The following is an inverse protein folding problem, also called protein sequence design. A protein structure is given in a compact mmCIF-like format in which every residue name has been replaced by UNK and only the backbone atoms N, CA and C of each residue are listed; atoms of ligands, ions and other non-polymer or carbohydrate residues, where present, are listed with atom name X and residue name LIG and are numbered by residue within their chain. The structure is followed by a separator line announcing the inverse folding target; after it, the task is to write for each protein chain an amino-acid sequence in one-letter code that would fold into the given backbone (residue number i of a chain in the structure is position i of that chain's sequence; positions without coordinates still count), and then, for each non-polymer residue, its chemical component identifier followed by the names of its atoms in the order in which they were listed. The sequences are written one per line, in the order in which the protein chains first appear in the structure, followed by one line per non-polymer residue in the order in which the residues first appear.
data_IF_796297702199
#
_entry.id   IF_796297702199
#
_cell.length_a   1.000
_cell.length_b   1.000
_cell.length_c   1.000
_cell.angle_alpha   90.00
_cell.angle_beta   90.00
_cell.angle_gamma   90.00
#
_symmetry.space_group_name_H-M   'P 1'
#
loop_
_entity.id
_entity.type
_entity.pdbx_description
1 polymer ?
#
# COMPACT_ATOMS: atom_id res chain seq x y z
N UNK A 1 14.32 7.88 20.70
CA UNK A 1 14.32 6.44 19.63
C UNK A 1 14.64 5.36 19.88
N UNK A 2 14.61 4.58 20.90
CA UNK A 2 14.49 3.48 21.64
C UNK A 2 12.76 3.38 21.61
N UNK A 3 12.53 4.10 22.38
CA UNK A 3 10.48 4.37 22.95
C UNK A 3 9.91 3.79 21.37
N UNK A 4 10.43 4.42 20.13
CA UNK A 4 10.06 3.97 19.17
C UNK A 4 9.36 2.93 18.13
N UNK A 5 11.30 2.31 18.30
CA UNK A 5 11.92 1.28 17.74
C UNK A 5 11.07 -0.26 18.93
N UNK A 6 11.43 -0.11 19.77
CA UNK A 6 10.66 -1.01 20.75
C UNK A 6 8.93 -0.82 20.70
N UNK A 7 8.14 -0.20 20.60
CA UNK A 7 7.03 -0.04 19.72
C UNK A 7 6.80 -0.46 18.34
N UNK A 8 7.82 -0.29 17.53
CA UNK A 8 7.30 -0.85 16.47
C UNK A 8 8.15 -2.24 16.21
N UNK A 9 8.79 -2.68 16.91
CA UNK A 9 8.74 -4.32 16.87
C UNK A 9 7.42 -4.68 17.78
N UNK A 10 6.90 -4.56 19.07
CA UNK A 10 5.89 -4.73 19.21
C UNK A 10 4.36 -4.72 18.44
N UNK A 11 4.63 -4.02 17.40
CA UNK A 11 3.52 -3.84 16.22
C UNK A 11 3.91 -4.45 15.63
N UNK A 12 4.84 -5.15 15.33
CA UNK A 12 6.12 -6.10 13.93
C UNK A 12 5.80 -7.65 14.55
N UNK A 13 5.24 -7.87 15.94
CA UNK A 13 5.14 -9.03 16.65
C UNK A 13 3.71 -9.49 16.83
N UNK A 14 3.15 -8.48 17.22
CA UNK A 14 1.61 -8.49 16.95
C UNK A 14 0.62 -8.51 15.82
N UNK A 15 1.48 -7.90 14.67
CA UNK A 15 0.95 -8.54 13.52
C UNK A 15 1.11 -9.73 12.48
N UNK A 16 2.47 -9.99 13.01
CA UNK A 16 3.29 -10.98 12.95
C UNK A 16 2.35 -12.71 13.59
N UNK A 17 2.02 -12.13 14.76
CA UNK A 17 0.98 -12.96 15.01
C UNK A 17 -0.01 -13.48 14.89
N UNK A 18 -0.71 -12.49 14.51
CA UNK A 18 -2.51 -11.69 14.24
C UNK A 18 -2.83 -11.59 12.59
N UNK A 19 -1.68 -11.69 11.68
CA UNK A 19 -1.33 -11.42 10.30
C UNK A 19 -2.78 -12.47 9.54
N UNK A 20 -3.30 -13.51 10.09
CA UNK A 20 -4.48 -14.21 8.84
C UNK A 20 -5.84 -13.48 9.73
N UNK A 21 -5.52 -12.72 10.82
CA UNK A 21 -6.99 -12.05 11.11
C UNK A 21 -6.91 -10.72 10.43
N UNK A 22 -5.59 -9.96 11.07
CA UNK A 22 -5.67 -8.73 10.36
C UNK A 22 -5.22 -8.09 9.05
N UNK A 23 -5.01 -8.99 8.25
CA UNK A 23 -5.46 -8.86 6.62
C UNK A 23 -6.69 -9.00 6.29
N UNK A 24 -7.74 -9.68 6.50
CA UNK A 24 -9.25 -10.05 6.05
C UNK A 24 -9.52 -8.40 6.86
N UNK A 25 -9.10 -8.42 7.46
CA UNK A 25 -10.30 -7.18 9.05
C UNK A 25 -9.71 -5.48 8.23
N UNK A 26 -8.26 -5.39 7.79
CA UNK A 26 -7.92 -4.65 6.77
C UNK A 26 -8.65 -4.21 5.33
N UNK A 27 -8.90 -5.62 4.57
CA UNK A 27 -9.41 -5.73 3.85
C UNK A 27 -10.95 -4.93 3.63
N UNK A 28 -11.50 -5.50 4.44
CA UNK A 28 -13.38 -5.02 5.40
C UNK A 28 -13.60 -3.75 5.48
N UNK A 29 -12.23 -3.12 6.34
CA UNK A 29 -12.07 -1.80 6.38
C UNK A 29 -12.18 -0.82 5.13
N UNK A 30 -11.41 -1.15 4.16
CA UNK A 30 -10.60 -0.40 3.15
C UNK A 30 -12.09 -0.39 2.00
N UNK A 31 -12.30 -1.81 1.67
CA UNK A 31 -13.94 -1.93 1.30
C UNK A 31 -14.95 -1.25 1.87
N UNK A 32 -15.64 -1.14 2.81
CA UNK A 32 -16.71 -0.52 3.52
C UNK A 32 -16.11 0.43 3.38
N UNK A 33 -15.07 1.61 4.05
CA UNK A 33 -14.65 2.91 3.17
C UNK A 33 -15.00 3.05 1.66
N UNK A 34 -14.67 2.07 0.71
CA UNK A 34 -14.40 2.50 -0.38
C UNK A 34 -16.36 2.49 -0.80
N UNK A 35 -17.17 1.60 -0.74
CA UNK A 35 -18.71 1.36 -0.70
C UNK A 35 -19.34 2.65 0.06
N UNK A 36 -18.94 3.39 1.11
CA UNK A 36 -19.62 4.23 1.48
C UNK A 36 -18.51 5.55 0.59
N UNK A 37 -18.09 5.83 0.21
CA UNK A 37 -17.28 6.81 -1.35
C UNK A 37 -18.12 7.06 -1.88
N UNK A 38 -18.25 5.96 -2.53
CA UNK A 38 -19.42 5.60 -4.05
C UNK A 38 -20.76 5.73 -3.43
N UNK A 39 -21.40 5.88 -2.43
CA UNK A 39 -22.38 5.62 -2.03
C UNK A 39 -22.64 7.25 -1.89
N UNK A 40 -21.92 8.17 -1.26
CA UNK A 40 -21.98 9.27 -1.04
C UNK A 40 -21.96 10.05 -2.37
N UNK A 41 -20.89 9.39 -3.42
CA UNK A 41 -20.96 10.39 -4.65
C UNK A 41 -21.51 10.16 -5.82
N UNK A 42 -22.14 8.58 -6.03
CA UNK A 42 -22.92 8.10 -6.78
C UNK A 42 -24.13 7.90 -6.30
N UNK A 43 -24.77 7.82 -5.23
CA UNK A 43 -25.83 6.70 -4.23
C UNK A 43 -27.30 6.88 -5.19
N UNK A 44 -27.38 6.94 -6.22
CA UNK A 44 -28.72 6.70 -7.03
C UNK A 44 -29.27 5.40 -6.91
N UNK A 45 -28.77 4.28 -6.57
CA UNK A 45 -29.49 2.64 -6.20
C UNK A 45 -30.13 2.85 -4.68
N UNK A 46 -30.84 3.04 -4.45
CA UNK A 46 -31.67 2.96 -2.85
C UNK A 46 -31.12 1.51 -2.43
N UNK A 47 -31.22 0.42 -3.19
CA UNK A 47 -30.76 -0.79 -2.28
C UNK A 47 -29.11 -1.29 -2.17
N UNK A 48 -28.33 -0.58 -2.99
CA UNK A 48 -27.02 -0.69 -2.64
C UNK A 48 -26.42 0.46 -1.59
N UNK A 49 -27.57 1.66 -1.55
CA UNK A 49 -27.42 2.55 -0.21
C UNK A 49 -26.95 1.92 1.23
N UNK A 50 -28.10 1.09 1.08
CA UNK A 50 -28.78 0.44 2.74
C UNK A 50 -27.43 -0.14 3.63
N UNK A 51 -27.44 0.36 4.74
CA UNK A 51 -25.85 -0.41 5.59
C UNK A 51 -25.89 -1.77 5.81
N UNK A 52 -26.89 -2.44 5.58
CA UNK A 52 -26.88 -3.99 5.75
C UNK A 52 -26.16 -4.15 4.52
N UNK A 53 -26.30 -4.10 3.32
CA UNK A 53 -25.96 -4.22 2.16
C UNK A 53 -24.21 -3.98 2.11
N UNK A 54 -24.19 -2.89 2.31
CA UNK A 54 -22.92 -2.13 2.41
C UNK A 54 -22.14 -3.09 3.75
N UNK A 55 -22.64 -3.30 4.96
CA UNK A 55 -21.55 -4.41 5.78
C UNK A 55 -21.36 -5.72 5.07
N UNK A 56 -22.83 -6.31 4.58
CA UNK A 56 -22.17 -7.52 4.10
C UNK A 56 -21.93 -8.03 2.81
N UNK A 57 -21.78 -6.73 1.91
CA UNK A 57 -20.70 -6.80 0.80
C UNK A 57 -19.04 -6.85 1.22
N UNK A 58 -19.00 -5.74 1.99
CA UNK A 58 -17.41 -5.86 2.68
C UNK A 58 -17.09 -6.94 3.53
N UNK A 59 -17.64 -7.68 4.56
CA UNK A 59 -17.46 -8.56 4.88
C UNK A 59 -16.96 -9.78 3.82
N UNK A 60 -17.73 -9.72 3.10
CA UNK A 60 -17.83 -10.54 1.81
C UNK A 60 -15.94 -10.45 1.21
N UNK A 61 -16.31 -9.04 0.87
CA UNK A 61 -14.72 -8.71 -0.11
C UNK A 61 -13.68 -8.91 1.26
N UNK A 62 -13.50 -8.71 2.15
CA UNK A 62 -12.69 -9.33 3.09
C UNK A 62 -11.95 -10.68 2.98
N UNK A 63 -12.60 -11.70 2.38
CA UNK A 63 -12.36 -13.17 1.97
C UNK A 63 -11.10 -13.05 0.54
N UNK A 64 -11.47 -12.36 -0.43
CA UNK A 64 -11.28 -12.35 -1.81
C UNK A 64 -10.43 -11.47 -1.88
N UNK A 65 -9.88 -12.29 -2.69
CA UNK A 65 -8.29 -11.11 -3.72
C UNK A 65 -8.53 -9.87 -3.44
N UNK A 66 -7.91 -8.95 -3.89
CA UNK A 66 -7.75 -7.72 -4.17
C UNK A 66 -8.69 -7.45 -5.70
N UNK A 67 -8.00 -7.92 -6.84
CA UNK A 67 -8.38 -7.82 -7.64
C UNK A 67 -10.06 -8.11 -8.31
N UNK A 68 -10.33 -8.85 -7.43
CA UNK A 68 -11.77 -9.27 -7.63
C UNK A 68 -12.51 -8.19 -6.55
N UNK A 69 -12.31 -7.94 -5.70
CA UNK A 69 -12.74 -6.25 -5.02
C UNK A 69 -12.99 -5.37 -6.23
N UNK A 70 -11.81 -5.11 -7.07
CA UNK A 70 -12.11 -4.06 -7.91
C UNK A 70 -13.17 -4.60 -8.59
N UNK A 71 -13.30 -5.66 -9.27
CA UNK A 71 -14.63 -5.84 -10.18
C UNK A 71 -15.88 -5.58 -9.16
N UNK A 72 -16.04 -5.97 -7.95
CA UNK A 72 -17.39 -6.14 -7.39
C UNK A 72 -17.72 -4.53 -7.24
N UNK A 73 -16.70 -3.32 -6.59
CA UNK A 73 -16.59 -1.89 -6.17
C UNK A 73 -17.07 -1.39 -8.07
N UNK A 74 -16.60 -1.76 -9.01
CA UNK A 74 -17.05 -1.28 -10.18
C UNK A 74 -18.32 -1.62 -10.58
N UNK A 75 -18.71 -2.82 -10.51
CA UNK A 75 -19.99 -3.72 -10.46
C UNK A 75 -21.28 -2.72 -9.46
N UNK A 76 -20.87 -2.10 -8.78
CA UNK A 76 -21.71 -1.16 -8.17
C UNK A 76 -21.66 -0.23 -8.56
N UNK A 77 -20.72 0.46 -9.08
CA UNK A 77 -20.63 1.60 -9.60
C UNK A 77 -21.18 1.45 -10.83
N UNK A 78 -21.40 0.82 -11.83
CA UNK A 78 -22.19 0.25 -12.99
C UNK A 78 -23.85 0.04 -12.12
N UNK A 79 -24.05 -0.28 -11.36
CA UNK A 79 -25.29 -0.28 -10.43
C UNK A 79 -25.93 1.03 -10.39
N UNK A 80 -25.37 1.61 -9.53
CA UNK A 80 -25.74 2.99 -9.58
C UNK A 80 -25.94 4.04 -10.72
N UNK A 81 -25.16 3.72 -11.83
CA UNK A 81 -25.34 4.63 -12.70
C UNK A 81 -26.28 3.72 -13.68
N UNK A 82 -26.56 2.14 -13.58
CA UNK A 82 -27.84 1.92 -14.23
C UNK A 82 -29.09 2.52 -13.62
N UNK A 83 -29.25 2.94 -12.19
CA UNK A 83 -30.29 3.49 -11.60
C UNK A 83 -30.48 4.99 -12.09
N UNK A 84 -29.47 5.45 -12.96
CA UNK A 84 -29.37 6.96 -12.86
C UNK A 84 -30.22 6.56 -14.29
N UNK A 85 -29.30 6.14 -15.23
CA UNK A 85 -29.37 6.08 -16.51
C UNK A 85 -28.68 4.78 -17.05
N UNK A 86 -30.03 3.74 -18.21
CA UNK A 86 -29.33 2.56 -18.13
C UNK A 86 -27.60 3.03 -19.70
N UNK A 87 -27.90 4.24 -20.63
CA UNK A 87 -26.66 4.23 -21.37
C UNK A 87 -25.87 4.54 -20.66
N UNK A 88 -25.78 5.41 -19.41
CA UNK A 88 -24.60 5.73 -18.39
C UNK A 88 -23.86 3.95 -18.47
N UNK A 89 -24.64 3.29 -17.52
CA UNK A 89 -23.97 2.03 -17.24
C UNK A 89 -23.41 0.96 -18.33
N UNK A 90 -24.05 1.30 -19.23
CA UNK A 90 -23.38 0.20 -20.62
C UNK A 90 -22.10 0.74 -20.68
N UNK A 91 -21.95 2.86 -21.16
CA UNK A 91 -20.46 3.24 -21.17
C UNK A 91 -19.48 2.84 -20.18
N UNK A 92 -19.66 2.89 -19.16
CA UNK A 92 -18.94 3.31 -17.62
C UNK A 92 -18.48 1.23 -17.57
N UNK A 93 -19.50 0.03 -18.18
CA UNK A 93 -19.44 -1.03 -18.22
C UNK A 93 -18.13 -1.27 -19.22
N UNK A 94 -18.11 -0.63 -20.26
CA UNK A 94 -17.40 -0.78 -21.35
C UNK A 94 -15.99 -0.22 -21.07
N UNK A 95 -15.91 1.06 -20.28
CA UNK A 95 -14.66 1.54 -19.86
C UNK A 95 -13.90 0.76 -18.60
N UNK A 96 -14.76 0.18 -17.86
CA UNK A 96 -14.46 -0.45 -17.06
C UNK A 96 -13.96 -2.22 -17.83
N UNK A 97 -14.39 -2.91 -18.53
CA UNK A 97 -14.26 -4.02 -19.06
C UNK A 97 -12.37 -3.05 -19.98
N UNK A 98 -12.58 -2.37 -21.07
CA UNK A 98 -10.99 -1.77 -20.98
C UNK A 98 -9.82 -1.73 -20.12
N UNK A 99 -10.67 -0.74 -19.09
CA UNK A 99 -9.11 -0.68 -17.91
C UNK A 99 -8.74 -2.10 -17.53
N UNK A 100 -10.18 -3.22 -17.81
CA UNK A 100 -9.57 -4.39 -16.63
C UNK A 100 -8.82 -5.61 -17.37
N UNK A 101 -8.98 -5.17 -19.18
CA UNK A 101 -7.76 -5.86 -20.05
C UNK A 101 -6.41 -5.58 -20.02
N UNK A 102 -6.17 -3.98 -19.53
CA UNK A 102 -5.36 -3.35 -19.52
C UNK A 102 -4.51 -3.59 -18.07
N UNK A 103 -5.26 -3.11 -17.05
CA UNK A 103 -4.52 -3.28 -15.60
C UNK A 103 -4.28 -5.38 -15.07
N UNK A 104 -5.27 -6.48 -15.80
CA UNK A 104 -4.45 -7.66 -15.91
C UNK A 104 -3.07 -7.65 -16.79
N UNK A 105 -2.54 -7.00 -17.31
CA UNK A 105 -1.60 -6.97 -18.54
C UNK A 105 -0.65 -6.46 -17.18
N UNK A 106 -0.82 -5.71 -16.73
CA UNK A 106 0.12 -4.91 -16.23
C UNK A 106 0.34 -4.43 -14.72
N UNK A 107 -0.55 -4.68 -14.04
CA UNK A 107 -0.49 -4.10 -12.57
C UNK A 107 -1.36 -5.29 -11.92
N UNK A 108 -1.34 -6.49 -12.19
CA UNK A 108 -2.53 -7.74 -11.47
C UNK A 108 -2.88 -7.24 -10.27
N UNK A 109 -1.41 -7.00 -9.31
CA UNK A 109 -1.00 -7.35 -7.60
C UNK A 109 -1.30 -6.05 -6.99
N UNK A 110 -1.69 -4.63 -7.97
CA UNK A 110 -1.70 -3.61 -7.41
C UNK A 110 -2.97 -3.43 -7.18
N UNK A 111 -3.86 -4.31 -7.44
CA UNK A 111 -5.80 -3.84 -7.14
C UNK A 111 -5.57 -3.05 -6.01
N UNK A 112 -5.34 -3.10 -4.63
CA UNK A 112 -5.44 -2.26 -3.84
C UNK A 112 -5.36 -0.76 -4.22
N UNK A 113 -4.55 -0.41 -4.88
CA UNK A 113 -3.98 1.27 -5.48
C UNK A 113 -5.13 1.83 -5.81
N UNK A 114 -5.75 1.06 -6.92
CA UNK A 114 -7.16 1.18 -7.43
C UNK A 114 -8.28 2.32 -6.49
N UNK A 115 -8.65 1.43 -5.98
CA UNK A 115 -9.62 1.69 -5.11
C UNK A 115 -8.89 2.50 -3.90
N UNK A 116 -7.77 2.73 -3.18
CA UNK A 116 -7.16 3.73 -2.71
C UNK A 116 -7.65 5.19 -3.35
N UNK A 117 -7.08 4.84 -4.60
CA UNK A 117 -7.13 6.41 -5.06
C UNK A 117 -8.54 7.24 -4.78
N UNK A 118 -9.87 6.72 -5.32
CA UNK A 118 -11.10 7.64 -5.08
C UNK A 118 -10.97 7.39 -3.53
N UNK A 119 -10.66 6.55 -2.49
CA UNK A 119 -10.62 7.07 -1.21
C UNK A 119 -9.72 8.35 -0.88
N UNK A 120 -8.76 8.19 -1.32
CA UNK A 120 -7.73 9.60 -1.12
C UNK A 120 -8.43 10.64 -1.63
N UNK A 121 -8.84 10.82 -2.69
CA UNK A 121 -9.76 11.98 -3.08
C UNK A 121 -10.42 12.58 -2.32
N UNK A 122 -12.24 11.45 -1.97
CA UNK A 122 -12.67 11.52 -0.82
C UNK A 122 -12.34 11.90 0.57
N UNK A 123 -11.25 11.67 0.90
CA UNK A 123 -10.84 12.13 2.22
C UNK A 123 -9.93 13.45 1.91
N UNK A 124 -10.21 14.44 0.76
CA UNK A 124 -9.03 15.28 0.54
C UNK A 124 -7.33 15.26 0.85
N UNK A 125 -7.08 14.26 0.54
CA UNK A 125 -5.82 13.72 0.56
C UNK A 125 -4.92 12.62 -0.55
N UNK A 126 -5.47 13.33 -1.83
CA UNK A 126 -4.92 12.65 -3.22
C UNK A 126 -3.72 12.53 -3.09
N UNK A 127 -2.70 13.63 -3.13
CA UNK A 127 -1.05 13.65 -3.45
C UNK A 127 -0.34 12.75 -2.11
N UNK A 128 -0.99 11.88 -1.29
CA UNK A 128 -0.87 10.80 -0.82
C UNK A 128 -0.31 9.65 -1.15
N UNK A 129 -1.20 9.54 -2.43
CA UNK A 129 -1.11 7.92 -3.58
C UNK A 129 -0.16 8.11 -4.04
N UNK A 130 0.19 9.08 -4.88
CA UNK A 130 1.83 8.83 -5.72
C UNK A 130 3.22 8.62 -4.95
N UNK A 131 3.00 9.38 -3.66
CA UNK A 131 4.56 9.55 -3.12
C UNK A 131 4.02 7.89 -2.30
N UNK A 132 3.18 7.25 -1.47
CA UNK A 132 2.78 5.95 -1.31
C UNK A 132 3.31 4.77 -2.82
N UNK A 133 2.99 5.30 -3.43
CA UNK A 133 2.69 4.18 -4.63
C UNK A 133 4.37 4.07 -4.97
N UNK A 134 5.14 5.32 -5.25
CA UNK A 134 6.42 5.51 -5.06
C UNK A 134 7.52 5.08 -4.17
N UNK A 135 7.02 4.85 -3.50
CA UNK A 135 7.58 4.16 -2.02
C UNK A 135 7.69 3.07 -2.03
N UNK A 136 6.31 2.33 -2.26
CA UNK A 136 6.35 1.04 -1.69
C UNK A 136 6.18 -0.38 -2.94
N UNK A 137 5.62 0.77 -3.92
CA UNK A 137 5.70 -0.17 -5.62
C UNK A 137 6.53 0.35 -6.72
N UNK A 138 6.32 -0.40 -7.56
CA UNK A 138 7.64 0.40 -8.93
C UNK A 138 6.57 0.77 -10.00
N UNK A 139 7.43 1.71 -10.96
CA UNK A 139 7.14 2.61 -11.39
C UNK A 139 5.50 1.83 -12.52
N UNK A 140 5.52 0.77 -12.94
CA UNK A 140 4.60 0.03 -13.63
C UNK A 140 3.16 0.34 -13.22
N UNK A 141 3.07 0.49 -11.77
CA UNK A 141 2.08 0.90 -11.10
C UNK A 141 1.14 2.33 -10.98
N UNK A 142 1.95 2.97 -11.81
CA UNK A 142 1.55 4.16 -12.50
C UNK A 142 0.01 3.57 -13.74
N UNK A 143 0.04 2.74 -13.89
CA UNK A 143 -1.15 1.87 -14.46
C UNK A 143 -2.34 2.07 -13.50
N UNK A 144 -2.12 1.28 -12.76
CA UNK A 144 -3.42 1.57 -11.60
C UNK A 144 -3.57 2.51 -10.64
N UNK A 145 -2.98 3.73 -10.59
CA UNK A 145 -3.05 5.08 -10.38
C UNK A 145 -3.62 5.74 -11.29
N UNK A 146 -3.42 5.91 -12.25
CA UNK A 146 -4.35 6.83 -13.54
C UNK A 146 -5.59 6.06 -14.09
N UNK A 147 -5.85 4.63 -13.35
CA UNK A 147 -7.46 4.21 -13.72
C UNK A 147 -7.98 4.28 -12.53
N UNK A 148 -7.69 4.65 -11.01
CA UNK A 148 -7.97 5.29 -10.15
C UNK A 148 -8.26 6.39 -10.40
N UNK A 149 -7.78 7.21 -10.95
CA UNK A 149 -7.76 8.74 -11.14
C UNK A 149 -8.87 8.79 -12.07
N UNK A 150 -8.95 8.19 -13.04
CA UNK A 150 -9.84 7.65 -14.31
C UNK A 150 -11.42 7.53 -13.72
N UNK A 151 -11.59 6.51 -12.64
CA UNK A 151 -12.92 6.18 -11.91
C UNK A 151 -12.91 7.40 -10.59
N UNK A 152 -12.30 7.85 -10.00
CA UNK A 152 -12.80 9.48 -9.15
C UNK A 152 -13.06 10.22 -10.45
N UNK A 153 -12.93 10.52 -10.94
CA UNK A 153 -13.35 12.15 -12.42
C UNK A 153 -14.60 11.07 -12.75
N UNK A 154 -14.64 10.23 -13.05
CA UNK A 154 -15.86 9.84 -13.77
C UNK A 154 -17.40 9.85 -12.75
N UNK A 155 -16.89 9.28 -11.75
CA UNK A 155 -18.02 9.82 -10.57
C UNK A 155 -18.27 11.36 -10.18
N UNK A 156 -16.99 12.18 -10.33
CA UNK A 156 -17.40 13.30 -10.11
C UNK A 156 -18.02 14.25 -11.26
N UNK A 157 -17.75 13.42 -12.18
CA UNK A 157 -18.28 13.84 -13.73
C UNK A 157 -20.10 13.76 -13.46
N UNK A 158 -20.32 12.60 -13.30
CA UNK A 158 -21.73 11.95 -13.54
C UNK A 158 -22.39 12.56 -11.90
N UNK A 159 -21.78 13.03 -11.03
CA UNK A 159 -22.43 13.17 -9.68
C UNK A 159 -22.58 15.01 -9.66
N UNK A 160 -21.59 15.55 -10.36
CA UNK A 160 -22.02 17.16 -10.74
C UNK A 160 -23.50 17.31 -12.05
N UNK A 161 -22.97 16.25 -13.03
CA UNK A 161 -24.10 16.85 -14.04
C UNK A 161 -24.56 15.45 -14.02
N UNK A 162 -25.35 15.30 -12.85
CA UNK A 162 -26.83 14.51 -12.76
C UNK A 162 -27.97 14.64 -13.71
N UNK A 163 -28.78 15.83 -13.14
CA UNK A 163 -29.53 16.44 -13.51
C UNK A 163 -29.35 17.17 -14.83
N UNK A 164 -28.24 17.52 -15.61
CA UNK A 164 -28.18 17.64 -16.52
C UNK A 164 -28.08 16.17 -17.70
N UNK A 165 -27.60 14.99 -17.77
CA UNK A 165 -27.29 14.32 -17.89
C UNK A 165 -29.21 13.50 -17.97
N UNK A 166 -30.28 13.51 -17.41
CA UNK A 166 -31.56 12.81 -17.00
C UNK A 166 -32.59 13.77 -17.88
N UNK A 167 -31.80 15.00 -18.08
CA UNK A 167 -32.78 16.22 -18.82
C UNK A 167 -32.93 15.98 -20.46
N UNK A 168 -31.80 15.51 -20.51
CA UNK A 168 -31.32 15.07 -22.38
C UNK A 168 -32.83 14.32 -22.50
N UNK A 169 -33.56 14.81 -23.82
CA UNK A 169 -34.01 13.64 -23.87
C UNK A 169 -34.44 11.93 -24.98
N UNK A 170 -34.46 11.48 -24.80
CA UNK A 170 -34.30 9.72 -24.42
C UNK A 170 -34.39 9.52 -25.89
N UNK A 171 -33.78 10.34 -27.15
CA UNK A 171 -34.11 10.39 -28.52
C UNK A 171 -32.73 10.37 -29.26
N UNK A 172 -32.02 10.76 -28.14
CA UNK A 172 -30.84 10.74 -28.51
C UNK A 172 -29.26 10.42 -27.53
N UNK A 173 -29.24 8.62 -27.85
CA UNK A 173 -28.19 8.05 -26.94
C UNK A 173 -26.61 8.48 -27.55
N UNK A 174 -26.39 9.00 -28.69
CA UNK A 174 -25.08 9.29 -29.04
C UNK A 174 -25.30 10.98 -28.81
N UNK A 175 -25.71 11.61 -28.34
CA UNK A 175 -25.92 13.00 -27.69
C UNK A 175 -25.51 12.71 -25.92
N UNK A 176 -26.08 12.27 -25.37
CA UNK A 176 -25.37 11.61 -24.30
C UNK A 176 -24.26 11.37 -23.79
N UNK A 177 -23.99 10.27 -24.60
CA UNK A 177 -22.27 9.75 -24.77
C UNK A 177 -21.43 10.60 -24.68
N UNK A 178 -21.57 11.41 -25.99
CA UNK A 178 -20.99 12.80 -26.36
C UNK A 178 -20.74 13.89 -25.50
N UNK A 179 -22.05 14.27 -24.49
CA UNK A 179 -21.72 14.63 -23.29
C UNK A 179 -20.80 14.15 -22.43
N UNK A 180 -21.00 13.10 -21.88
CA UNK A 180 -20.09 12.01 -20.88
C UNK A 180 -18.67 11.94 -21.34
N UNK A 181 -18.34 11.55 -22.38
CA UNK A 181 -16.94 11.43 -23.07
C UNK A 181 -16.24 12.79 -22.87
N UNK A 182 -16.94 14.00 -23.79
CA UNK A 182 -16.10 14.62 -23.84
C UNK A 182 -15.82 15.61 -22.19
N UNK A 183 -17.21 15.70 -22.12
CA UNK A 183 -16.98 16.13 -20.32
C UNK A 183 -16.02 15.67 -19.50
N UNK A 184 -15.55 14.14 -19.57
CA UNK A 184 -14.79 13.72 -18.97
C UNK A 184 -13.27 14.21 -19.51
N UNK A 185 -13.47 13.87 -20.39
CA UNK A 185 -11.95 14.28 -21.36
C UNK A 185 -11.54 15.15 -22.09
N UNK A 186 -12.42 16.48 -21.60
CA UNK A 186 -12.15 17.96 -21.86
C UNK A 186 -11.27 18.76 -20.67
N UNK A 187 -11.57 17.81 -19.33
CA UNK A 187 -11.24 18.21 -17.80
C UNK A 187 -9.82 18.20 -18.33
N UNK A 188 -9.26 19.47 -18.44
CA UNK A 188 -7.85 19.70 -18.58
C UNK A 188 -6.95 18.77 -17.28
N UNK A 189 -7.82 19.82 -16.34
CA UNK A 189 -7.38 19.50 -14.22
C UNK A 189 -7.30 17.24 -14.52
N UNK A 190 -7.91 16.40 -15.02
CA UNK A 190 -7.53 15.10 -15.25
C UNK A 190 -6.01 14.49 -15.98
N UNK A 191 -5.74 15.44 -16.74
CA UNK A 191 -4.77 15.06 -16.56
C UNK A 191 -3.32 15.34 -16.38
N UNK A 192 -3.48 16.84 -15.98
CA UNK A 192 -2.36 17.41 -15.02
C UNK A 192 -2.40 16.37 -14.15
N UNK A 193 -3.66 16.00 -13.21
CA UNK A 193 -3.57 14.85 -12.46
C UNK A 193 -2.86 13.48 -12.50
N UNK A 194 -2.99 13.17 -13.61
CA UNK A 194 -2.20 11.98 -14.48
C UNK A 194 -1.22 11.99 -14.49
N UNK A 195 -0.38 13.29 -15.16
CA UNK A 195 1.05 13.48 -15.28
C UNK A 195 1.71 13.63 -14.30
N UNK A 196 1.00 14.73 -13.48
CA UNK A 196 1.82 14.99 -11.79
C UNK A 196 1.57 13.61 -11.16
N UNK A 197 1.02 12.66 -11.35
CA UNK A 197 1.52 11.62 -10.13
C UNK A 197 1.81 10.70 -10.99
N UNK A 198 2.08 10.55 -12.30
CA UNK A 198 3.56 9.57 -12.51
C UNK A 198 4.78 10.18 -12.41
N UNK A 199 5.10 11.74 -12.82
CA UNK A 199 6.36 12.40 -12.59
C UNK A 199 6.44 11.57 -10.80
N UNK A 200 5.87 12.07 -9.79
CA UNK A 200 5.82 11.64 -8.75
C UNK A 200 6.54 10.62 -7.81
N UNK A 201 5.44 9.65 -8.91
CA UNK A 201 5.87 7.95 -8.21
C UNK A 201 7.09 7.73 -9.24
N UNK A 202 7.80 8.18 -10.41
CA UNK A 202 8.84 8.02 -11.00
C UNK A 202 10.25 8.96 -10.05
N UNK A 203 10.03 9.61 -9.77
CA UNK A 203 10.96 10.86 -8.98
C UNK A 203 11.25 9.88 -7.94
N UNK A 204 10.34 9.39 -7.04
CA UNK A 204 10.26 8.91 -5.91
C UNK A 204 10.80 7.11 -5.44
N UNK A 205 10.08 7.05 -6.69
CA UNK A 205 11.14 5.64 -6.86
C UNK A 205 12.37 5.42 -7.24
N UNK A 206 12.65 6.34 -8.00
CA UNK A 206 14.17 6.75 -8.67
C UNK A 206 15.30 6.97 -7.64
N UNK A 207 14.39 7.65 -6.72
CA UNK A 207 15.39 8.31 -5.12
C UNK A 207 15.38 7.45 -4.48
N UNK A 208 14.28 6.70 -4.01
CA UNK A 208 14.45 5.74 -2.49
C UNK A 208 15.25 4.19 -3.17
N UNK A 209 15.24 4.30 -4.53
CA UNK A 209 16.44 2.96 -4.70
C UNK A 209 18.13 3.28 -5.01
N UNK A 210 18.16 4.81 -4.71
CA UNK A 210 19.71 5.12 -5.00
C UNK A 210 20.43 4.56 -3.95
N UNK A 211 21.68 4.53 -3.65
CA UNK A 211 22.53 4.30 -2.77
C UNK A 211 22.67 5.25 -1.12
N UNK A 212 21.87 6.35 -1.40
CA UNK A 212 21.64 7.69 -0.75
C UNK A 212 21.74 7.37 0.81
N UNK A 213 22.62 8.50 1.38
CA UNK A 213 21.81 8.05 3.19
C UNK A 213 20.59 8.52 3.04
N UNK A 214 19.51 8.33 4.59
CA UNK A 214 18.30 8.69 4.24
C UNK A 214 17.22 8.41 2.77
N UNK A 215 17.89 7.72 1.77
CA UNK A 215 16.91 7.54 0.29
C UNK A 215 15.41 8.25 0.58
N UNK A 216 14.93 7.47 1.84
CA UNK A 216 13.46 7.26 1.73
C UNK A 216 12.90 8.83 2.31
N UNK A 217 13.79 9.06 3.12
CA UNK A 217 13.05 10.72 3.41
C UNK A 217 13.12 11.93 2.32
N UNK A 218 14.69 11.37 2.01
CA UNK A 218 14.98 12.51 0.86
C UNK A 218 14.14 12.32 -0.39
N UNK A 219 13.28 11.20 -0.98
CA UNK A 219 12.28 10.67 -1.68
C UNK A 219 10.83 11.69 -1.73
N UNK A 220 10.65 11.05 -0.24
CA UNK A 220 9.32 11.95 0.30
C UNK A 220 9.48 13.29 0.22
N UNK A 221 10.88 14.24 0.92
CA UNK A 221 10.47 15.60 0.64
C UNK A 221 9.74 15.95 -0.99
N UNK A 222 11.23 15.48 -1.40
CA UNK A 222 11.41 15.71 -3.15
C UNK A 222 10.01 15.44 -3.89
N UNK A 223 9.49 14.12 -3.32
CA UNK A 223 8.31 14.07 -3.96
C UNK A 223 7.06 15.04 -4.10
N UNK A 224 6.80 15.13 -2.43
CA UNK A 224 6.09 16.96 -1.89
C UNK A 224 6.43 17.65 -2.49
N UNK A 225 7.51 18.14 -2.95
CA UNK A 225 7.92 19.49 -3.61
C UNK A 225 7.40 19.22 -5.25
N UNK A 226 7.79 18.06 -5.96
CA UNK A 226 7.57 17.41 -7.10
C UNK A 226 5.58 17.88 -7.46
N UNK A 227 5.13 17.45 -6.27
CA UNK A 227 3.75 17.48 -6.41
C UNK A 227 3.47 19.21 -6.69
N UNK A 228 4.14 20.00 -5.68
CA UNK A 228 2.95 21.43 -5.24
C UNK A 228 3.86 22.13 -6.77
N UNK A 229 4.87 21.45 -7.05
CA UNK A 229 6.10 22.07 -8.12
C UNK A 229 5.08 21.59 -9.10
N UNK A 230 4.32 20.71 -9.51
CA UNK A 230 4.03 19.89 -10.99
C UNK A 230 2.15 20.59 -11.11
N UNK A 231 1.82 21.03 -9.93
CA UNK A 231 0.69 21.78 -10.12
C UNK A 231 0.43 22.62 -10.75
N UNK A 232 1.42 23.54 -9.46
CA UNK A 232 1.70 25.04 -10.13
C UNK A 232 2.41 25.28 -11.68
N UNK A 233 3.22 24.22 -11.67
CA UNK A 233 4.18 24.82 -12.97
C UNK A 233 3.25 24.17 -14.07
N UNK A 234 1.97 23.69 -14.11
CA UNK A 234 0.68 23.02 -15.27
C UNK A 234 0.09 24.32 -15.64
N UNK A 235 -0.38 24.79 -14.14
CA UNK A 235 -1.34 26.07 -14.02
C UNK A 235 -1.02 26.92 -14.79
N UNK A 236 0.85 27.83 -14.12
CA UNK A 236 1.39 28.76 -15.33
C UNK A 236 2.00 28.44 -16.66
N UNK A 237 2.40 27.41 -16.92
CA UNK A 237 2.91 26.95 -18.27
C UNK A 237 1.92 26.90 -19.07
N UNK A 238 0.43 26.09 -18.82
CA UNK A 238 -0.27 25.60 -19.72
C UNK A 238 -1.51 26.92 -19.83
N UNK A 239 -1.39 27.60 -19.03
CA UNK A 239 -2.49 28.81 -18.92
C UNK A 239 -3.59 28.23 -17.90
N UNK A 240 -3.60 27.31 -17.69
CA UNK A 240 -4.98 26.91 -17.19
C UNK A 240 -5.26 27.02 -15.93
N UNK A 241 -6.28 27.49 -15.65
CA UNK A 241 -7.22 27.59 -14.49
C UNK A 241 -7.39 26.27 -13.98
N UNK A 242 -6.89 25.27 -12.78
CA UNK A 242 -7.02 24.30 -12.52
C UNK A 242 -8.11 25.20 -10.88
N UNK A 243 -9.33 24.35 -11.06
CA UNK A 243 -10.56 24.39 -9.90
C UNK A 243 -9.39 24.48 -8.34
N UNK A 244 -8.33 24.25 -8.52
CA UNK A 244 -7.75 23.54 -7.29
C UNK A 244 -6.64 24.60 -6.16
N UNK A 245 -7.24 25.62 -5.18
CA UNK A 245 -7.16 26.02 -4.95
C UNK A 245 -5.44 26.30 -4.29
N UNK A 246 -4.49 26.91 -4.44
CA UNK A 246 -2.60 27.08 -4.07
C UNK A 246 -2.41 26.61 -2.63
N UNK A 247 -3.75 27.14 -1.40
CA UNK A 247 -3.24 27.01 -0.49
C UNK A 247 -4.07 25.59 0.06
N UNK A 248 -4.90 24.91 -0.91
CA UNK A 248 -5.12 23.72 -0.11
C UNK A 248 -4.12 22.67 -0.65
N UNK A 249 -3.61 22.95 -1.96
CA UNK A 249 -2.62 22.05 -2.48
C UNK A 249 -1.76 21.91 -1.51
N UNK A 250 -1.23 23.07 -1.25
CA UNK A 250 -0.03 22.84 0.09
C UNK A 250 -0.38 22.19 0.97
N UNK A 251 -1.44 22.46 1.84
CA UNK A 251 -1.71 21.62 3.24
C UNK A 251 -2.14 20.34 2.92
N UNK A 252 -2.83 19.72 1.89
CA UNK A 252 -2.76 18.49 1.34
C UNK A 252 -1.46 17.44 0.94
N UNK A 253 -0.49 18.27 0.42
CA UNK A 253 1.21 17.82 0.29
C UNK A 253 1.73 17.49 1.29
N UNK A 254 1.33 18.52 2.10
CA UNK A 254 2.50 18.56 3.89
C UNK A 254 1.86 17.21 4.75
N UNK A 255 0.47 16.99 4.77
CA UNK A 255 -0.53 15.95 5.29
C UNK A 255 0.28 14.75 4.48
N UNK A 256 0.12 14.72 3.44
CA UNK A 256 0.68 13.56 2.19
C UNK A 256 2.02 13.18 3.15
N UNK A 257 2.91 14.27 2.77
CA UNK A 257 4.68 13.74 3.18
C UNK A 257 4.70 13.80 5.04
N UNK A 258 3.07 13.85 5.60
CA UNK A 258 3.61 13.57 7.01
C UNK A 258 3.32 12.11 7.28
N UNK A 259 2.40 11.31 6.51
CA UNK A 259 1.55 10.11 5.94
C UNK A 259 2.80 9.11 5.31
N UNK A 260 3.09 9.89 4.63
CA UNK A 260 4.58 9.08 4.38
C UNK A 260 5.90 8.81 5.08
N UNK A 261 5.96 9.80 5.65
CA UNK A 261 6.97 9.27 7.15
C UNK A 261 6.87 8.33 7.79
N UNK A 262 5.50 8.85 8.40
CA UNK A 262 4.94 7.50 9.30
C UNK A 262 5.06 6.32 8.80
N UNK A 263 4.20 6.04 7.23
CA UNK A 263 4.74 4.58 6.78
C UNK A 263 6.52 4.81 6.60
N UNK A 264 7.10 5.43 6.27
CA UNK A 264 8.91 5.32 5.74
C UNK A 264 9.10 4.75 7.42
N UNK A 265 8.44 5.28 8.23
CA UNK A 265 9.13 4.74 9.68
C UNK A 265 8.53 3.26 9.96
N UNK A 266 7.87 2.95 9.73
CA UNK A 266 6.60 1.57 10.19
C UNK A 266 7.39 0.43 9.10
N UNK A 267 7.79 0.50 7.69
CA UNK A 267 8.14 -0.40 6.98
C UNK A 267 9.63 -0.09 7.00
N UNK A 268 10.65 0.90 7.10
CA UNK A 268 12.27 0.95 6.91
C UNK A 268 12.39 0.78 8.21
N UNK A 269 13.65 0.31 8.64
CA UNK A 269 14.42 0.42 9.78
C UNK A 269 15.62 -0.09 9.25
N UNK A 270 16.81 0.88 9.19
CA UNK A 270 18.06 0.43 9.17
C UNK A 270 19.06 1.47 9.72
N UNK A 271 20.05 1.67 9.99
CA UNK A 271 20.80 2.17 11.38
C UNK A 271 22.27 2.32 10.23
N UNK A 272 21.90 4.24 9.73
CA UNK A 272 23.02 4.53 8.80
C UNK A 272 24.04 4.84 9.63
N UNK A 273 24.43 4.82 11.03
CA UNK A 273 25.23 5.16 11.92
C UNK A 273 26.68 4.29 11.99
N UNK A 274 25.88 2.89 12.07
CA UNK A 274 26.68 1.45 11.71
C UNK A 274 27.13 1.09 10.07
N UNK A 275 26.81 1.88 9.35
CA UNK A 275 27.35 1.46 7.88
C UNK A 275 28.54 1.05 7.62
N UNK A 276 28.67 -0.10 7.14
CA UNK A 276 30.19 -0.90 6.66
C UNK A 276 30.21 -0.74 5.33
N UNK A 277 31.73 -0.28 4.94
CA UNK A 277 31.81 -0.27 3.43
C UNK A 277 32.62 -1.75 2.71
N UNK A 278 32.17 -2.81 2.16
CA UNK A 278 32.68 -3.82 2.09
C UNK A 278 33.24 -4.17 0.71
N UNK A 279 34.54 -4.54 0.23
CA UNK A 279 35.18 -4.70 -0.47
C UNK A 279 35.07 -6.33 -1.25
N UNK A 280 34.74 -6.62 -2.14
CA UNK A 280 34.49 -8.38 -2.26
C UNK A 280 35.44 -7.99 -3.90
N UNK A 281 35.96 -9.34 -4.23
CA UNK A 281 36.36 -9.51 -5.39
C UNK A 281 36.61 -11.07 -5.97
N UNK A 282 35.77 -11.17 -7.05
CA UNK A 282 35.64 -12.49 -7.86
C UNK A 282 36.70 -12.32 -9.53
N UNK A 283 36.55 -13.55 -10.09
CA UNK A 283 37.70 -13.65 -11.04
C UNK A 283 37.40 -12.81 -12.28
N UNK A 284 36.31 -12.08 -12.06
CA UNK A 284 35.63 -10.79 -13.43
C UNK A 284 35.39 -9.56 -12.59
N UNK A 285 35.03 -9.17 -11.64
CA UNK A 285 34.63 -8.12 -11.18
C UNK A 285 35.04 -7.61 -9.74
N UNK A 286 35.23 -6.48 -9.27
CA UNK A 286 35.61 -6.05 -8.29
C UNK A 286 34.33 -5.51 -7.44
N UNK A 287 33.64 -5.78 -6.34
CA UNK A 287 32.28 -5.19 -5.70
C UNK A 287 32.69 -4.58 -4.71
N UNK A 288 31.91 -3.07 -5.05
CA UNK A 288 32.44 -2.10 -3.77
C UNK A 288 30.40 -2.16 -3.04
N UNK A 289 30.45 -2.47 -1.87
CA UNK A 289 29.21 -2.76 -1.18
C UNK A 289 29.21 -2.15 -0.50
N UNK A 290 27.86 -1.22 0.05
CA UNK A 290 27.94 -0.46 1.40
C UNK A 290 26.55 -0.97 2.13
N UNK A 291 27.15 -1.78 3.01
CA UNK A 291 26.39 -2.06 3.74
C UNK A 291 25.88 -1.91 5.30
N UNK A 292 24.36 -1.34 5.15
CA UNK A 292 23.53 -0.63 6.27
C UNK A 292 22.61 -1.54 6.77
N UNK A 293 23.09 -2.29 8.04
CA UNK A 293 22.74 -2.85 8.82
C UNK A 293 21.10 -2.87 9.17
N UNK A 294 20.09 -3.75 9.64
CA UNK A 294 18.77 -3.26 9.71
C UNK A 294 18.86 -3.36 11.62
N UNK A 295 18.23 -2.43 12.21
CA UNK A 295 18.23 -2.13 13.26
C UNK A 295 17.10 -3.58 13.75
N UNK A 296 18.19 -4.54 14.50
CA UNK A 296 17.59 -5.81 15.61
C UNK A 296 17.88 -5.42 16.86
N UNK A 297 16.55 -4.99 17.72
CA UNK A 297 16.68 -5.01 19.01
C UNK A 297 16.01 -6.36 19.37
N UNK A 298 17.60 -6.84 20.25
CA UNK A 298 17.86 -8.39 20.13
C UNK A 298 16.40 -8.43 21.63
N UNK A 299 15.64 -9.94 21.38
CA UNK A 299 14.63 -9.82 22.14
C UNK A 299 15.48 -10.03 23.74
N UNK A 300 14.55 -9.54 24.62
CA UNK A 300 15.25 -9.57 25.93
C UNK A 300 15.40 -10.99 26.14
N UNK A 301 16.68 -11.36 26.38
CA UNK A 301 16.94 -12.60 27.07
C UNK A 301 16.38 -13.08 27.98
N UNK A 302 15.16 -14.20 27.53
CA UNK A 302 14.62 -14.90 28.44
C UNK A 302 15.44 -16.15 29.42
N UNK A 303 15.59 -15.03 30.62
CA UNK A 303 16.53 -15.81 31.48
C UNK A 303 15.63 -16.87 31.73
N UNK A 304 15.80 -18.37 31.59
CA UNK A 304 14.96 -19.47 31.35
C UNK A 304 15.59 -19.85 32.85
N UNK A 305 14.74 -19.67 34.01
CA UNK A 305 14.79 -20.39 35.45
C UNK A 305 14.54 -21.85 35.61
N UNK A 306 15.78 -22.12 35.51
CA UNK A 306 15.92 -23.74 35.80
C UNK A 306 15.23 -23.89 37.40
N UNK A 307 13.67 -24.19 37.13
CA UNK A 307 13.05 -24.66 38.11
C UNK A 307 13.39 -26.17 38.74
N UNK A 308 14.39 -26.47 38.40
CA UNK A 308 14.19 -28.30 39.14
C UNK A 308 15.66 -28.40 39.12
N UNK A 309 16.81 -28.18 39.93
CA UNK A 309 17.66 -28.64 39.93
C UNK A 309 18.26 -29.40 41.33
N UNK A 310 17.02 -29.61 41.74
CA UNK A 310 16.67 -30.76 42.37
C UNK A 310 15.89 -32.24 42.87
N UNK A 311 15.67 -32.73 41.74
CA UNK A 311 15.68 -33.67 41.39
C UNK A 311 16.58 -34.21 40.43
N UNK A 312 17.44 -34.18 39.94
CA UNK A 312 18.59 -34.97 39.63
C UNK A 312 19.43 -35.04 40.67
N UNK A 313 19.74 -34.94 41.43
CA UNK A 313 20.71 -34.84 42.48
C UNK A 313 20.71 -36.49 43.21
N UNK A 314 19.16 -36.75 42.96
CA UNK A 314 18.96 -38.33 43.74
C UNK A 314 18.55 -39.22 42.93
N UNK A 315 18.88 -38.90 41.72
CA UNK A 315 18.98 -40.04 41.07
C UNK A 315 20.56 -40.99 40.71
N UNK A 316 21.73 -39.74 40.60
CA UNK A 316 22.70 -40.53 40.80
C UNK A 316 23.29 -41.10 41.66
N UNK A 317 22.80 -41.10 42.70
CA UNK A 317 23.14 -41.83 44.32
C UNK A 317 22.38 -42.86 44.67
N UNK A 318 21.81 -43.79 43.56
CA UNK A 318 21.31 -45.27 43.62
C UNK A 318 21.54 -45.86 43.04
N UNK A 319 23.42 -45.82 42.03
CA UNK A 319 23.75 -46.61 41.45
C UNK A 319 24.71 -46.96 41.61
N UNK A 320 25.75 -46.93 42.17
CA UNK A 320 27.29 -47.72 42.54
C UNK A 320 26.80 -49.00 42.81
N UNK A 321 27.11 -49.98 41.95
CA UNK A 321 27.47 -51.36 42.40
C UNK A 321 28.63 -51.57 42.62
N UNK A 322 29.00 -52.11 43.96
CA UNK A 322 30.55 -52.69 44.24
C UNK A 322 31.43 -53.65 43.75
N UNK A 323 32.58 -52.68 43.67
CA UNK A 323 33.97 -52.91 42.71
C UNK A 323 33.91 -54.27 43.68
N UNK A 324 34.49 -55.55 42.75
CA UNK A 324 35.12 -56.77 43.30
C UNK A 324 36.70 -56.13 43.33
N UNK A 325 37.24 -56.67 44.55
CA UNK A 325 38.97 -56.28 44.42
C UNK A 325 39.64 -57.59 44.11
N UNK A 326 40.25 -57.02 42.89
CA UNK A 326 40.69 -57.77 42.20
C UNK A 326 42.88 -58.33 43.12
N UNK A 327 42.89 -58.85 42.74
CA UNK A 327 44.14 -59.46 43.91
C UNK A 327 45.58 -59.17 43.10
N UNK A 328 46.11 -59.08 43.95
CA UNK A 328 47.70 -58.77 43.91
C UNK A 328 48.12 -60.06 42.54
N UNK A 329 48.82 -59.37 41.86
CA UNK A 329 49.99 -59.97 40.92
C UNK A 329 51.11 -59.52 40.64
N UNK A 330 52.13 -60.25 41.23
CA UNK A 330 53.66 -60.30 41.24
C UNK A 330 54.02 -59.63 39.67
N UNK A 331 55.52 -59.06 40.30
CA UNK A 331 55.98 -58.53 39.18
C UNK A 331 57.15 -59.67 39.17
N UNK A 332 57.26 -59.97 37.93
CA UNK A 332 58.31 -60.94 37.33
C UNK A 332 59.18 -60.23 36.26
N UNK A 333 60.59 -59.39 36.61
CA UNK A 333 61.76 -59.32 35.86
C UNK A 333 61.78 -60.44 34.82
N UNK A 334 62.25 -59.91 33.57
CA UNK A 334 63.14 -60.35 32.60
C UNK A 334 63.68 -58.91 31.71
N UNK A 335 65.15 -59.22 32.07
CA UNK A 335 66.05 -58.29 31.36
C UNK A 335 66.00 -59.25 29.41
N UNK A 336 65.98 -58.90 28.77
CA UNK A 336 67.01 -58.87 27.64
C UNK A 336 67.00 -57.76 26.58
#
# INVERSE_FOLDING_TARGET
MMMILSFKERLKQFYSNFEFYLKPLFKILCTFIAFCVINHKIGYMTMLTQPTVVGVASIMCGVLPCSLIVVILSLIIVGHLYALNMELAIIALILFVLMYLLYFKFTPKDGFVLFMVPIAFALNIPYVVPILVGLALTPVSIVSVAFGVLVEKMMDYVSNNAVTINSVSSDSILKRMNILLNGMFTDKTFYITMIVFAVVIIVVYILRTRSVDHAWMVAIIVGAICNVAGFIGAEVVLSINTDIETSSLVIQTVIAALIAAVFNICVFSVDYSRTEHLQFEDDEYVYYVKAVPKINIAAPEVSVKRINTRRMKNVTKKKEPARPQAGKRKRVSRED
#
